data_IF_362034061112
#
_entry.id   IF_362034061112
#
_cell.length_a   1.000
_cell.length_b   1.000
_cell.length_c   1.000
_cell.angle_alpha   90.00
_cell.angle_beta   90.00
_cell.angle_gamma   90.00
#
_symmetry.space_group_name_H-M   'P 1'
#
loop_
_entity.id
_entity.type
_entity.pdbx_description
1 polymer ?
#
# COMPACT_ATOMS: atom_id res chain seq x y z
N UNK A 1 -14.22 -20.07 -11.20
CA UNK A 1 -14.07 -18.83 -11.75
C UNK A 1 -13.18 -18.63 -13.03
N UNK A 2 -13.30 -18.68 -14.24
CA UNK A 2 -12.39 -18.75 -15.32
C UNK A 2 -12.12 -17.12 -15.74
N UNK A 3 -10.91 -17.06 -15.35
CA UNK A 3 -10.47 -15.35 -15.73
C UNK A 3 -9.54 -16.01 -16.92
N UNK A 4 -10.49 -14.93 -18.15
CA UNK A 4 -10.28 -14.98 -19.52
C UNK A 4 -9.40 -14.15 -19.67
N UNK A 5 -8.22 -14.92 -19.94
CA UNK A 5 -7.02 -13.17 -20.44
C UNK A 5 -6.94 -12.99 -21.82
N UNK A 6 -7.32 -11.61 -21.87
CA UNK A 6 -7.46 -11.41 -23.23
C UNK A 6 -6.56 -10.48 -23.28
N UNK A 7 -6.29 -9.58 -25.05
CA UNK A 7 -5.25 -8.50 -25.17
C UNK A 7 -5.90 -7.33 -24.59
N UNK A 8 -4.93 -6.72 -24.58
CA UNK A 8 -5.33 -5.36 -23.84
C UNK A 8 -5.23 -4.60 -25.43
N UNK A 9 -6.17 -3.66 -25.80
CA UNK A 9 -6.05 -2.93 -26.91
C UNK A 9 -5.49 -1.76 -27.13
N UNK A 10 -4.72 -1.54 -25.82
CA UNK A 10 -3.80 -0.09 -25.65
C UNK A 10 -2.05 -0.90 -25.90
N UNK A 11 -1.64 -1.76 -25.12
CA UNK A 11 -0.50 -2.26 -24.97
C UNK A 11 0.09 -3.45 -25.45
N UNK A 12 -0.91 -4.35 -26.14
CA UNK A 12 -1.33 -5.30 -26.65
C UNK A 12 -0.77 -6.65 -25.70
N UNK A 13 -0.85 -6.84 -24.37
CA UNK A 13 -0.16 -7.81 -23.31
C UNK A 13 -1.47 -8.36 -23.18
N UNK A 14 -1.83 -9.78 -22.85
CA UNK A 14 -2.49 -10.95 -22.01
C UNK A 14 -2.64 -10.50 -20.56
N UNK A 15 -3.43 -9.61 -19.86
CA UNK A 15 -4.03 -9.45 -18.90
C UNK A 15 -5.29 -9.57 -18.62
N UNK A 16 -5.96 -9.43 -17.56
CA UNK A 16 -7.01 -9.45 -16.98
C UNK A 16 -7.78 -8.06 -17.58
N UNK A 17 -8.17 -7.88 -18.81
CA UNK A 17 -9.20 -6.56 -19.40
C UNK A 17 -10.80 -6.07 -19.27
N UNK A 18 -10.37 -4.97 -19.32
CA UNK A 18 -11.75 -4.41 -18.80
C UNK A 18 -12.16 -3.22 -20.37
N UNK A 19 -13.88 -3.31 -20.29
CA UNK A 19 -14.23 -2.41 -21.57
C UNK A 19 -13.98 -0.73 -21.08
N UNK A 20 -13.16 -0.32 -21.58
CA UNK A 20 -13.15 1.04 -21.03
C UNK A 20 -14.73 2.08 -21.48
N UNK A 21 -14.66 3.06 -19.97
CA UNK A 21 -15.77 3.64 -19.94
C UNK A 21 -16.08 4.69 -20.92
N UNK A 22 -15.09 5.80 -21.29
CA UNK A 22 -15.09 6.91 -22.39
C UNK A 22 -15.00 6.21 -23.61
N UNK A 23 -14.64 5.18 -23.89
CA UNK A 23 -14.11 4.31 -25.27
C UNK A 23 -14.65 3.45 -25.23
N UNK A 24 -15.72 3.22 -25.56
CA UNK A 24 -16.39 1.63 -25.54
C UNK A 24 -16.00 0.41 -26.37
N UNK A 25 -15.17 0.55 -27.59
CA UNK A 25 -14.20 -0.07 -28.82
C UNK A 25 -12.95 -0.34 -27.73
N UNK A 26 -12.62 -0.03 -26.99
CA UNK A 26 -11.34 -0.46 -26.35
C UNK A 26 -11.47 -1.27 -24.83
N UNK A 27 -10.64 -2.57 -24.99
CA UNK A 27 -10.15 -3.57 -23.86
C UNK A 27 -9.32 -2.68 -23.36
N UNK A 28 -9.13 -2.17 -22.04
CA UNK A 28 -8.26 -2.24 -21.29
C UNK A 28 -7.85 -3.15 -20.11
N UNK A 29 -6.38 -3.08 -19.80
CA UNK A 29 -5.68 -3.43 -18.70
C UNK A 29 -5.84 -2.58 -17.54
N UNK A 30 -5.14 -2.90 -16.18
CA UNK A 30 -5.30 -2.15 -15.35
C UNK A 30 -3.97 -1.49 -15.55
N UNK A 31 -2.81 -1.19 -15.68
CA UNK A 31 -2.19 -0.59 -16.21
C UNK A 31 -2.21 0.41 -17.17
N UNK A 32 -2.62 0.45 -18.24
CA UNK A 32 -3.18 1.28 -18.93
C UNK A 32 -4.06 1.69 -19.03
N UNK A 33 -5.33 1.16 -18.08
CA UNK A 33 -6.06 2.38 -17.44
C UNK A 33 -5.67 3.12 -16.17
N UNK A 34 -4.84 3.07 -15.30
CA UNK A 34 -3.92 4.20 -14.33
C UNK A 34 -3.76 4.83 -15.00
N UNK A 35 -2.57 4.99 -16.08
CA UNK A 35 -1.80 5.52 -16.63
C UNK A 35 -2.27 6.42 -17.72
N UNK A 36 -3.86 6.19 -17.90
CA UNK A 36 -4.60 7.12 -19.19
C UNK A 36 -4.85 8.31 -18.63
N UNK A 37 -3.84 9.09 -19.58
CA UNK A 37 -3.60 10.53 -19.91
C UNK A 37 -5.07 11.27 -19.32
N UNK A 38 -6.24 10.83 -19.75
CA UNK A 38 -7.43 11.37 -19.75
C UNK A 38 -8.19 10.97 -18.97
N UNK A 39 -7.75 10.07 -17.85
CA UNK A 39 -8.00 9.41 -16.83
C UNK A 39 -8.24 10.72 -15.58
N UNK A 40 -8.19 12.03 -15.30
CA UNK A 40 -8.77 12.96 -14.43
C UNK A 40 -10.13 13.25 -14.82
N UNK A 41 -10.11 13.05 -16.01
CA UNK A 41 -11.65 13.51 -16.51
C UNK A 41 -12.30 12.21 -17.30
N UNK A 42 -12.29 11.08 -16.29
CA UNK A 42 -13.14 9.79 -16.96
C UNK A 42 -14.06 9.82 -15.76
N UNK A 43 -15.22 9.63 -15.52
CA UNK A 43 -16.37 9.62 -15.16
C UNK A 43 -16.51 8.34 -14.43
N UNK A 44 -15.94 7.03 -14.81
CA UNK A 44 -16.12 6.11 -13.92
C UNK A 44 -14.54 5.03 -14.63
N UNK A 45 -13.75 5.41 -14.04
CA UNK A 45 -12.47 4.16 -14.93
C UNK A 45 -12.76 3.00 -14.61
N UNK A 46 -12.74 2.13 -15.55
CA UNK A 46 -12.64 0.63 -15.51
C UNK A 46 -11.99 -0.36 -14.28
N UNK A 47 -10.90 0.66 -14.16
CA UNK A 47 -10.14 -0.01 -13.27
C UNK A 47 -10.02 1.07 -11.88
N UNK A 48 -10.29 0.97 -10.86
CA UNK A 48 -10.17 1.76 -9.97
C UNK A 48 -9.47 0.71 -8.15
N UNK A 49 -8.07 1.38 -8.07
CA UNK A 49 -7.95 1.00 -6.72
C UNK A 49 -7.93 1.71 -5.69
N UNK A 50 -8.70 0.68 -5.12
CA UNK A 50 -9.08 1.01 -3.65
C UNK A 50 -8.25 0.71 -2.60
N UNK A 51 -7.23 1.58 -2.37
CA UNK A 51 -5.96 0.87 -1.60
C UNK A 51 -6.88 1.40 0.10
N UNK A 52 -7.55 0.31 0.58
CA UNK A 52 -7.76 0.39 2.39
C UNK A 52 -7.12 1.03 3.23
N UNK A 53 -7.00 2.59 3.26
CA UNK A 53 -6.33 3.33 4.14
C UNK A 53 -7.01 2.39 5.50
N UNK A 54 -6.30 1.76 5.94
CA UNK A 54 -6.32 1.61 7.56
C UNK A 54 -6.27 2.86 8.35
N UNK A 55 -6.74 3.30 9.25
CA UNK A 55 -6.60 4.28 9.81
C UNK A 55 -5.53 3.99 10.47
N UNK A 56 -4.21 4.20 10.72
CA UNK A 56 -3.18 4.38 11.78
C UNK A 56 -3.66 4.77 12.76
N UNK A 57 -3.72 4.07 13.94
CA UNK A 57 -4.31 4.69 14.84
C UNK A 57 -2.71 5.35 15.66
N UNK A 58 -3.51 6.47 15.89
CA UNK A 58 -2.71 8.14 15.98
C UNK A 58 -1.79 7.06 17.16
N UNK A 59 -0.83 7.47 16.65
CA UNK A 59 0.64 7.01 17.70
C UNK A 59 0.62 7.82 18.80
N UNK A 60 0.51 6.62 19.94
CA UNK A 60 0.14 7.08 21.35
C UNK A 60 1.16 8.55 21.84
N UNK A 61 0.96 8.96 22.34
CA UNK A 61 1.22 10.73 22.47
C UNK A 61 2.78 9.96 23.17
N UNK A 62 3.69 10.36 22.38
CA UNK A 62 5.00 9.18 22.57
C UNK A 62 5.85 9.97 24.20
N UNK A 63 6.21 8.96 24.43
CA UNK A 63 6.74 9.49 26.09
C UNK A 63 7.52 10.68 26.19
N UNK A 64 7.20 11.34 26.67
CA UNK A 64 8.47 13.05 27.01
C UNK A 64 9.51 12.72 26.94
N UNK A 65 10.70 13.83 26.10
CA UNK A 65 12.39 13.02 26.28
C UNK A 65 12.76 12.62 27.64
N UNK A 66 12.28 13.10 28.61
CA UNK A 66 12.26 12.60 29.88
C UNK A 66 12.08 11.49 30.43
N UNK A 67 11.16 10.84 30.05
CA UNK A 67 10.78 9.59 30.41
C UNK A 67 11.14 8.68 29.35
N UNK A 68 11.74 9.02 28.05
CA UNK A 68 12.80 7.91 27.19
C UNK A 68 14.15 7.90 28.17
N UNK A 69 14.72 8.98 28.51
CA UNK A 69 15.61 9.13 29.26
C UNK A 69 16.12 8.17 30.36
N UNK A 70 14.89 8.25 30.45
CA UNK A 70 14.93 7.48 32.12
C UNK A 70 14.99 6.34 32.57
N UNK A 71 14.05 5.65 30.59
CA UNK A 71 14.25 4.19 30.51
C UNK A 71 15.35 3.79 30.12
N UNK A 72 16.44 4.86 28.98
CA UNK A 72 17.48 4.20 28.55
C UNK A 72 18.39 3.89 29.83
N UNK A 73 18.67 5.23 30.80
CA UNK A 73 19.22 5.00 32.11
C UNK A 73 19.17 3.51 32.82
N UNK A 74 17.71 3.43 32.82
CA UNK A 74 17.30 2.14 33.75
C UNK A 74 18.14 0.67 32.85
N UNK A 75 17.51 0.81 31.35
CA UNK A 75 18.23 -0.40 30.81
C UNK A 75 19.75 -0.40 30.59
N UNK A 76 20.50 0.43 30.61
CA UNK A 76 22.12 1.04 30.80
C UNK A 76 22.22 0.04 31.96
N UNK A 77 21.57 0.59 32.96
CA UNK A 77 21.72 0.15 34.39
C UNK A 77 21.86 -1.96 34.39
N UNK A 78 20.50 -1.88 34.05
CA UNK A 78 20.26 -3.42 34.04
C UNK A 78 21.52 -4.13 33.08
N UNK A 79 21.97 -3.43 31.89
CA UNK A 79 23.11 -4.38 31.01
C UNK A 79 24.38 -4.08 31.79
N UNK A 80 24.52 -2.85 32.22
CA UNK A 80 25.96 -2.86 32.89
C UNK A 80 26.65 -3.96 34.39
N UNK A 81 25.21 -4.36 35.12
CA UNK A 81 24.84 -6.02 35.90
C UNK A 81 25.62 -6.69 35.06
N UNK A 82 26.86 -7.04 35.34
CA UNK A 82 26.94 -8.74 34.65
C UNK A 82 26.38 -9.75 34.76
N UNK A 83 26.25 -10.38 34.07
CA UNK A 83 25.43 -11.77 33.46
C UNK A 83 25.78 -12.35 35.01
N UNK A 84 24.90 -12.20 36.11
CA UNK A 84 24.75 -13.17 37.53
C UNK A 84 23.63 -13.84 37.17
N UNK A 85 23.61 -14.93 37.04
CA UNK A 85 23.47 -16.43 37.33
C UNK A 85 23.49 -17.56 36.00
N UNK A 86 24.56 -18.29 35.79
CA UNK A 86 24.42 -19.37 35.62
C UNK A 86 24.32 -20.38 36.84
N UNK A 87 22.93 -20.78 37.28
CA UNK A 87 22.85 -22.23 37.93
C UNK A 87 21.92 -22.59 38.83
#
# INVERSE_FOLDING_TARGET
MTIYWERCSVCGRYESVRQCTLFKDLLVDIHCCILCVKRSVCPSPAWKITIPVKPVPQAREGLSMEEKKRLIDELTSLLEKPGGKKA
#
